data_IF_029455190067
#
_entry.id   IF_029455190067
#
_cell.length_a   1.000
_cell.length_b   1.000
_cell.length_c   1.000
_cell.angle_alpha   90.00
_cell.angle_beta   90.00
_cell.angle_gamma   90.00
#
_symmetry.space_group_name_H-M   'P 1'
#
loop_
_entity.id
_entity.type
_entity.pdbx_description
1 polymer ?
#
# COMPACT_ATOMS: atom_id res chain seq x y z
N UNK A 1 5.08 15.71 17.72
CA UNK A 1 4.45 15.15 16.82
C UNK A 1 3.27 15.93 15.81
N UNK A 2 2.79 15.90 15.12
CA UNK A 2 1.43 16.79 14.94
C UNK A 2 0.08 15.51 14.29
N UNK A 3 -0.82 16.22 14.41
CA UNK A 3 -2.01 15.43 14.90
C UNK A 3 -2.13 14.45 13.85
N UNK A 4 -2.40 14.67 12.69
CA UNK A 4 -2.53 13.64 11.58
C UNK A 4 -1.24 12.70 11.88
N UNK A 5 -0.31 13.16 12.13
CA UNK A 5 1.04 11.72 12.47
C UNK A 5 0.66 10.67 13.98
N UNK A 6 0.22 11.58 14.62
CA UNK A 6 -0.35 10.52 15.60
C UNK A 6 -1.70 9.79 15.31
N UNK A 7 -2.60 10.20 14.90
CA UNK A 7 -3.41 9.59 14.57
C UNK A 7 -3.19 8.07 13.67
N UNK A 8 -1.93 8.70 12.65
CA UNK A 8 -1.68 7.71 11.37
C UNK A 8 -1.33 6.62 12.51
N UNK A 9 -0.36 6.54 13.20
CA UNK A 9 0.58 6.12 14.14
C UNK A 9 -0.47 4.89 15.19
N UNK A 10 -1.48 5.45 15.53
CA UNK A 10 -2.59 4.93 16.68
C UNK A 10 -3.55 3.92 15.60
N UNK A 11 -3.56 4.21 14.08
CA UNK A 11 -3.96 3.21 13.54
C UNK A 11 -3.23 2.17 13.08
N UNK A 12 -1.95 2.62 12.70
CA UNK A 12 -1.11 1.52 12.31
C UNK A 12 -0.68 0.51 13.72
N UNK A 13 -0.81 0.96 14.94
CA UNK A 13 -1.14 0.43 16.02
C UNK A 13 -2.19 -0.71 16.43
N UNK A 14 -3.50 -0.01 16.09
CA UNK A 14 -4.40 -0.89 15.81
C UNK A 14 -4.12 -2.25 14.77
N UNK A 15 -4.27 -1.42 13.67
CA UNK A 15 -3.65 -2.61 12.44
C UNK A 15 -2.78 -3.78 12.86
N UNK A 16 -1.71 -3.42 13.43
CA UNK A 16 -0.14 -4.51 14.04
C UNK A 16 -1.29 -5.31 15.10
N UNK A 17 -2.16 -4.70 16.04
CA UNK A 17 -2.64 -5.56 17.07
C UNK A 17 -3.27 -6.59 16.57
N UNK A 18 -4.32 -5.87 15.51
CA UNK A 18 -5.02 -6.94 14.80
C UNK A 18 -4.52 -8.25 13.81
N UNK A 19 -3.72 -7.71 13.28
CA UNK A 19 -2.37 -8.55 12.25
C UNK A 19 -1.59 -9.33 13.07
N UNK A 20 -1.14 -9.07 14.38
CA UNK A 20 -0.49 -10.04 15.14
C UNK A 20 -1.18 -11.44 15.89
N UNK A 21 -2.37 -11.01 16.31
CA UNK A 21 -3.44 -12.43 16.78
C UNK A 21 -3.55 -13.31 15.86
N UNK A 22 -3.73 -13.04 13.96
CA UNK A 22 -3.83 -14.06 13.54
C UNK A 22 -3.22 -15.26 13.24
N UNK A 23 -4.01 -16.02 13.20
CA UNK A 23 -2.96 -17.28 13.10
C UNK A 23 -2.34 -17.53 11.87
N UNK A 24 -1.04 -18.02 11.22
CA UNK A 24 -0.63 -18.56 9.98
C UNK A 24 -1.58 -19.59 9.45
N UNK A 25 -2.21 -19.27 8.08
CA UNK A 25 -3.21 -19.93 7.69
C UNK A 25 -2.39 -20.32 6.36
N UNK A 26 -1.95 -19.36 5.50
CA UNK A 26 -1.56 -18.92 4.62
C UNK A 26 -0.79 -20.65 3.30
N UNK A 27 -1.49 -21.03 2.91
CA UNK A 27 -0.45 -22.75 2.42
C UNK A 27 0.79 -22.80 1.60
N UNK A 28 0.91 -21.63 0.96
CA UNK A 28 2.31 -21.22 0.65
C UNK A 28 3.21 -20.95 1.26
N UNK A 29 2.99 -20.56 2.77
CA UNK A 29 3.96 -20.27 3.72
C UNK A 29 4.83 -21.19 4.17
N UNK A 30 4.53 -22.58 4.33
CA UNK A 30 5.69 -23.34 4.13
C UNK A 30 7.11 -23.96 2.88
N UNK A 31 5.86 -23.49 1.75
CA UNK A 31 6.82 -23.26 0.26
C UNK A 31 8.20 -22.32 0.55
N UNK A 32 7.67 -20.66 1.28
CA UNK A 32 8.60 -19.94 1.30
C UNK A 32 9.79 -20.25 2.30
N UNK A 33 9.51 -20.78 3.48
CA UNK A 33 10.42 -20.75 4.33
C UNK A 33 10.81 -22.20 4.03
N UNK A 34 10.82 -23.02 2.92
CA UNK A 34 11.30 -23.94 2.86
C UNK A 34 12.51 -23.81 1.97
N UNK A 35 11.97 -23.10 0.45
CA UNK A 35 12.68 -22.17 -0.02
C UNK A 35 14.18 -21.35 0.28
N UNK A 36 13.03 -20.33 0.89
CA UNK A 36 14.52 -19.70 2.18
C UNK A 36 15.65 -20.60 2.56
N UNK A 37 14.88 -21.89 3.77
CA UNK A 37 16.00 -22.68 4.04
C UNK A 37 17.02 -23.66 3.31
N UNK A 38 16.25 -23.91 1.82
CA UNK A 38 17.35 -24.27 1.04
C UNK A 38 18.12 -23.11 0.65
N UNK A 39 17.78 -22.46 0.39
CA UNK A 39 18.87 -20.76 -0.23
C UNK A 39 19.63 -20.56 0.52
N UNK A 40 19.68 -20.69 2.32
CA UNK A 40 20.71 -20.45 3.19
C UNK A 40 21.69 -22.23 3.34
N UNK A 41 21.13 -23.08 3.09
CA UNK A 41 21.71 -23.92 3.52
C UNK A 41 23.53 -24.20 2.23
N UNK A 42 22.11 -24.15 1.02
CA UNK A 42 22.94 -24.17 -0.42
C UNK A 42 24.10 -22.93 -0.58
N UNK A 43 23.90 -21.83 -0.01
CA UNK A 43 24.24 -20.37 -0.16
C UNK A 43 24.55 -19.86 -1.65
N UNK A 44 23.35 -20.26 -2.28
CA UNK A 44 22.87 -20.19 -3.55
C UNK A 44 21.20 -19.63 -3.58
N UNK A 45 20.80 -19.51 -5.07
CA UNK A 45 19.21 -18.98 -5.17
C UNK A 45 18.34 -20.00 -5.82
N UNK A 46 17.52 -20.23 -4.92
CA UNK A 46 16.94 -21.50 -5.37
C UNK A 46 16.38 -21.25 -7.29
N UNK A 47 17.19 -21.58 -8.22
CA UNK A 47 16.09 -21.73 -9.46
C UNK A 47 16.14 -22.35 -9.92
N UNK A 48 15.52 -23.90 -9.79
CA UNK A 48 15.02 -24.69 -10.07
C UNK A 48 14.34 -25.27 -8.49
N UNK A 49 12.64 -26.12 -8.82
CA UNK A 49 11.87 -26.61 -7.84
C UNK A 49 12.26 -27.89 -7.91
N UNK A 50 12.76 -28.37 -6.32
CA UNK A 50 13.10 -29.63 -5.76
C UNK A 50 12.08 -30.02 -4.91
N UNK A 51 10.93 -29.38 -4.82
CA UNK A 51 9.82 -29.78 -3.84
C UNK A 51 8.66 -30.46 -4.80
N UNK A 52 8.53 -29.74 -5.89
CA UNK A 52 7.12 -30.29 -6.57
C UNK A 52 7.24 -32.07 -7.03
N UNK A 53 6.35 -32.43 -6.54
CA UNK A 53 6.47 -34.38 -6.90
C UNK A 53 6.46 -34.41 -8.83
N UNK A 54 5.56 -33.63 -9.41
CA UNK A 54 4.61 -33.66 -10.80
C UNK A 54 5.25 -32.84 -11.50
N UNK A 55 6.44 -31.62 -10.82
CA UNK A 55 7.07 -30.71 -11.77
C UNK A 55 8.44 -30.72 -11.28
N UNK A 56 8.97 -31.83 -10.72
CA UNK A 56 10.71 -31.62 -10.20
C UNK A 56 11.40 -31.02 -11.68
N UNK A 57 12.40 -30.60 -10.72
CA UNK A 57 12.95 -29.43 -11.40
C UNK A 57 12.42 -28.59 -12.75
N UNK A 58 11.94 -28.03 -12.47
CA UNK A 58 11.28 -26.86 -13.42
C UNK A 58 11.97 -25.91 -13.04
N UNK A 59 11.95 -24.71 -13.52
CA UNK A 59 12.25 -23.79 -13.24
C UNK A 59 11.77 -23.15 -12.21
N UNK A 60 12.01 -22.03 -10.98
CA UNK A 60 11.70 -22.02 -9.87
C UNK A 60 11.49 -20.30 -10.21
N UNK A 61 10.82 -19.04 -9.97
CA UNK A 61 10.44 -18.11 -9.67
C UNK A 61 11.26 -17.58 -8.34
N UNK A 62 12.73 -17.09 -8.89
CA UNK A 62 13.47 -16.06 -8.23
C UNK A 62 12.68 -14.95 -7.63
N UNK A 63 12.08 -14.31 -8.01
CA UNK A 63 11.48 -13.40 -7.83
C UNK A 63 11.16 -12.34 -6.38
N UNK A 64 10.92 -13.36 -5.38
CA UNK A 64 10.70 -12.92 -3.97
C UNK A 64 11.75 -13.52 -3.00
N UNK A 65 13.11 -14.17 -3.78
CA UNK A 65 13.94 -14.37 -2.96
C UNK A 65 14.06 -13.55 -1.71
N UNK A 66 14.58 -12.10 -1.38
CA UNK A 66 14.94 -11.37 -0.75
C UNK A 66 13.81 -11.42 0.61
N UNK A 67 12.44 -11.57 0.15
CA UNK A 67 11.48 -11.60 0.91
C UNK A 67 11.41 -13.28 2.00
N UNK A 68 11.63 -13.98 1.26
CA UNK A 68 11.72 -15.47 1.54
C UNK A 68 12.57 -15.57 2.79
N UNK A 69 13.64 -14.92 2.34
CA UNK A 69 14.73 -14.71 3.60
C UNK A 69 14.70 -14.22 4.68
N UNK A 70 13.98 -13.01 5.16
CA UNK A 70 13.12 -12.14 5.79
C UNK A 70 12.44 -12.69 6.67
N UNK A 71 11.49 -13.66 5.63
CA UNK A 71 10.36 -14.33 6.38
C UNK A 71 10.90 -15.25 7.32
N UNK A 72 11.67 -15.85 6.94
CA UNK A 72 12.48 -17.51 7.37
C UNK A 72 13.43 -16.93 8.57
N UNK A 73 14.25 -15.51 8.34
CA UNK A 73 15.09 -15.15 9.86
C UNK A 73 14.05 -14.98 10.55
N UNK A 74 13.00 -14.31 10.77
CA UNK A 74 11.62 -14.34 11.30
C UNK A 74 11.15 -15.35 11.65
N UNK A 75 11.26 -16.44 11.66
CA UNK A 75 10.64 -17.86 11.78
C UNK A 75 11.87 -18.68 12.69
N UNK A 76 12.98 -18.53 12.21
CA UNK A 76 14.67 -18.38 12.91
C UNK A 76 14.45 -17.87 14.49
N UNK A 77 13.84 -16.35 14.45
CA UNK A 77 13.86 -15.61 15.55
C UNK A 77 12.96 -16.14 16.52
N UNK A 78 12.20 -16.39 16.12
CA UNK A 78 10.45 -16.54 17.05
C UNK A 78 9.58 -17.31 16.83
N UNK A 79 9.42 -18.04 15.84
CA UNK A 79 9.04 -19.38 14.97
C UNK A 79 7.93 -18.72 14.27
N UNK A 80 6.48 -19.41 14.48
CA UNK A 80 5.37 -18.72 13.82
C UNK A 80 4.56 -17.66 14.82
N UNK A 81 5.30 -17.43 16.09
CA UNK A 81 5.84 -15.79 16.63
C UNK A 81 6.03 -15.15 15.83
N UNK A 82 6.84 -15.24 15.93
CA UNK A 82 8.09 -14.09 14.95
C UNK A 82 7.41 -14.20 13.42
N UNK A 83 6.77 -14.89 12.49
CA UNK A 83 6.56 -14.61 11.72
C UNK A 83 4.98 -13.33 11.50
N UNK A 84 4.31 -14.03 12.29
CA UNK A 84 2.70 -12.82 12.96
C UNK A 84 3.33 -11.76 13.33
N UNK A 85 4.23 -11.45 14.34
CA UNK A 85 4.98 -10.23 14.38
C UNK A 85 5.22 -9.45 13.03
N UNK A 86 6.11 -10.36 12.22
CA UNK A 86 7.03 -9.73 11.34
C UNK A 86 5.24 -8.80 10.14
N UNK A 87 4.82 -9.79 10.02
CA UNK A 87 3.42 -9.83 8.94
C UNK A 87 2.98 -8.35 9.81
N UNK A 88 2.54 -8.12 10.90
CA UNK A 88 1.62 -6.84 11.83
C UNK A 88 2.56 -5.84 11.58
N UNK A 89 4.00 -5.64 11.30
CA UNK A 89 4.49 -4.55 11.10
C UNK A 89 4.85 -4.32 9.78
N UNK A 90 5.11 -5.27 8.92
CA UNK A 90 4.74 -5.01 7.62
C UNK A 90 3.28 -4.36 7.46
N UNK A 91 2.53 -4.63 7.61
CA UNK A 91 0.90 -3.95 7.58
C UNK A 91 0.66 -3.27 8.68
N UNK A 92 1.58 -2.81 9.83
CA UNK A 92 1.77 -1.24 10.41
C UNK A 92 2.16 -0.43 10.03
N UNK A 93 3.08 -0.84 8.74
CA UNK A 93 3.89 0.49 7.85
C UNK A 93 2.84 0.61 7.06
N UNK A 94 2.28 -0.35 6.53
CA UNK A 94 1.04 0.02 5.03
C UNK A 94 0.39 0.90 5.38
N UNK A 95 -0.52 0.20 6.77
CA UNK A 95 -1.36 0.95 7.35
C UNK A 95 -0.80 2.44 7.86
N UNK A 96 -0.03 2.84 8.34
CA UNK A 96 0.79 4.33 8.58
C UNK A 96 0.93 4.76 7.37
N UNK A 97 1.55 4.85 6.62
CA UNK A 97 1.60 5.22 5.16
C UNK A 97 0.53 5.48 4.32
N UNK A 98 -0.55 4.44 4.05
CA UNK A 98 -1.93 4.95 3.80
C UNK A 98 -2.32 5.62 4.77
N UNK A 99 -2.51 6.25 5.37
CA UNK A 99 -2.88 6.78 6.94
C UNK A 99 -2.36 8.51 6.09
N UNK A 100 -0.97 8.60 6.31
CA UNK A 100 -0.48 9.70 5.94
C UNK A 100 -0.49 10.55 4.85
N UNK A 101 -0.61 9.45 3.31
CA UNK A 101 -1.35 9.89 2.34
C UNK A 101 -2.85 10.51 2.07
N UNK A 102 -3.74 9.77 2.42
CA UNK A 102 -5.09 10.15 2.74
C UNK A 102 -4.79 11.54 3.62
N UNK A 103 -4.49 12.07 5.01
CA UNK A 103 -4.33 12.76 5.59
C UNK A 103 -3.67 13.75 4.65
N UNK A 104 -2.82 13.64 4.13
CA UNK A 104 -1.77 14.69 3.50
C UNK A 104 -2.55 15.46 2.40
N UNK A 105 -3.79 14.35 1.83
CA UNK A 105 -4.76 14.56 0.43
C UNK A 105 -5.90 15.52 1.83
N UNK A 106 -5.97 15.14 2.49
CA UNK A 106 -7.61 15.27 3.50
C UNK A 106 -6.96 15.81 4.93
N UNK A 107 -6.52 17.02 5.68
CA UNK A 107 -6.49 17.23 6.42
C UNK A 107 -7.57 17.09 7.56
N UNK A 108 -8.50 17.27 7.15
CA UNK A 108 -9.97 17.09 8.19
C UNK A 108 -10.28 15.81 8.25
N UNK A 109 -10.18 14.79 9.37
CA UNK A 109 -9.93 13.67 9.66
C UNK A 109 -11.96 12.80 9.44
N UNK A 110 -13.10 14.10 9.18
CA UNK A 110 -14.26 13.83 9.23
C UNK A 110 -14.40 13.01 7.82
N UNK A 111 -13.72 13.57 6.92
CA UNK A 111 -13.87 13.44 5.67
C UNK A 111 -12.75 12.28 4.65
N UNK A 112 -11.90 12.42 5.95
CA UNK A 112 -10.59 11.06 5.57
C UNK A 112 -10.93 10.14 5.75
N UNK A 113 -11.74 9.42 7.42
CA UNK A 113 -11.85 8.68 8.48
C UNK A 113 -12.74 6.94 7.13
N UNK A 114 -13.71 7.40 6.88
CA UNK A 114 -14.40 6.36 5.45
C UNK A 114 -13.63 5.85 4.40
N UNK A 115 -13.19 7.00 3.62
CA UNK A 115 -12.17 6.20 2.58
C UNK A 115 -10.54 5.58 3.15
N UNK A 116 -9.85 5.71 4.17
CA UNK A 116 -9.60 5.15 4.82
C UNK A 116 -9.49 4.34 5.54
N UNK A 117 -10.43 3.90 6.19
CA UNK A 117 -10.93 2.48 6.50
C UNK A 117 -11.21 1.70 5.47
N UNK A 118 -12.31 2.56 4.04
CA UNK A 118 -12.33 1.21 3.07
C UNK A 118 -10.90 0.74 2.25
N UNK A 119 -9.87 1.48 2.46
CA UNK A 119 -8.62 1.05 1.72
C UNK A 119 -7.81 0.27 2.41
N UNK A 120 -7.57 0.45 4.31
CA UNK A 120 -7.60 -0.20 5.04
C UNK A 120 -8.26 -1.83 5.08
N UNK A 121 -9.48 -1.85 5.18
CA UNK A 121 -10.37 -3.14 4.77
C UNK A 121 -10.47 -4.01 3.48
N UNK A 122 -10.04 -3.38 2.47
CA UNK A 122 -9.38 -3.80 1.30
C UNK A 122 -8.36 -4.02 1.60
N UNK A 123 -7.38 -3.89 1.99
CA UNK A 123 -5.72 -4.23 2.23
C UNK A 123 -5.78 -5.30 3.20
N UNK A 124 -6.88 -6.00 3.76
CA UNK A 124 -6.54 -7.21 4.52
C UNK A 124 -6.13 -8.31 3.71
N UNK A 125 -7.33 -7.97 2.45
CA UNK A 125 -6.94 -9.84 1.70
C UNK A 125 -5.72 -10.30 1.46
N UNK A 126 -4.58 -9.16 1.87
CA UNK A 126 -3.68 -9.13 1.62
C UNK A 126 -2.19 -9.72 2.61
N UNK A 127 -3.27 -9.72 3.94
CA UNK A 127 -2.65 -10.28 5.50
C UNK A 127 -1.91 -11.65 5.24
N UNK A 128 -1.37 -12.38 4.39
CA UNK A 128 -0.84 -13.75 4.75
C UNK A 128 0.36 -13.60 4.79
N UNK A 129 1.25 -14.69 4.64
CA UNK A 129 2.34 -14.63 5.33
C UNK A 129 2.86 -14.88 3.92
N UNK A 130 2.89 -14.21 3.11
CA UNK A 130 3.59 -14.24 1.91
C UNK A 130 4.70 -13.08 2.03
N UNK A 131 6.15 -13.24 0.77
CA UNK A 131 6.67 -11.79 1.04
C UNK A 131 6.16 -11.01 0.12
N UNK A 132 5.35 -11.10 -0.78
CA UNK A 132 4.40 -10.03 -1.40
C UNK A 132 3.90 -9.13 -0.92
N UNK A 133 3.55 -9.44 0.80
CA UNK A 133 2.77 -8.54 1.88
C UNK A 133 4.03 -7.50 1.57
N UNK A 134 5.15 -7.43 1.30
CA UNK A 134 6.28 -6.30 1.50
C UNK A 134 6.03 -5.25 0.45
N UNK A 135 5.17 -5.81 -0.90
CA UNK A 135 4.85 -4.86 -1.97
C UNK A 135 3.79 -3.52 -1.28
N UNK A 136 2.64 -4.19 -0.91
CA UNK A 136 2.13 -3.56 -0.06
C UNK A 136 2.34 -2.17 0.68
N UNK A 137 3.30 -2.80 1.68
CA UNK A 137 4.25 -1.44 2.48
C UNK A 137 5.06 -0.75 1.51
N UNK A 138 6.05 -1.23 0.85
CA UNK A 138 6.84 -0.29 -0.27
C UNK A 138 5.73 0.24 -0.90
N UNK A 139 4.42 0.22 -1.32
CA UNK A 139 3.55 0.83 -2.29
C UNK A 139 3.56 1.87 -1.68
N UNK A 140 2.47 2.23 -0.73
CA UNK A 140 2.35 2.51 0.21
C UNK A 140 3.10 4.00 0.66
N UNK A 141 4.38 3.42 1.02
CA UNK A 141 5.98 4.53 1.11
C UNK A 141 5.98 5.47 0.22
N UNK A 142 6.34 4.49 -1.30
CA UNK A 142 6.40 5.18 -2.50
C UNK A 142 5.38 5.98 -2.47
N UNK A 143 4.14 5.51 -2.47
CA UNK A 143 2.73 6.64 -2.75
C UNK A 143 2.73 7.52 -2.44
N UNK A 144 3.02 7.53 -0.42
CA UNK A 144 3.32 8.86 0.38
C UNK A 144 4.47 9.70 -0.14
N UNK A 145 5.53 9.18 -0.37
CA UNK A 145 6.64 10.20 -0.70
C UNK A 145 6.83 10.51 -2.13
N UNK A 146 6.15 10.06 -3.01
CA UNK A 146 5.61 10.61 -4.27
C UNK A 146 5.10 11.87 -4.26
N UNK A 147 3.85 11.48 -3.48
CA UNK A 147 2.79 12.70 -3.43
C UNK A 147 3.04 13.64 -2.32
N UNK A 148 3.75 13.47 -1.67
CA UNK A 148 4.37 14.71 -0.74
C UNK A 148 5.46 15.21 -1.29
N UNK A 149 6.44 14.71 -2.32
CA UNK A 149 7.38 15.28 -3.46
C UNK A 149 6.71 16.37 -4.08
N UNK A 150 5.51 15.44 -4.69
CA UNK A 150 4.68 16.47 -5.55
C UNK A 150 3.77 17.43 -5.00
N UNK A 151 2.94 17.48 -4.07
CA UNK A 151 2.06 18.43 -3.49
C UNK A 151 3.07 19.76 -2.14
N UNK A 152 4.09 18.93 -1.50
CA UNK A 152 4.41 19.83 -0.79
C UNK A 152 6.08 20.49 -0.87
N UNK A 153 6.47 19.84 -2.42
CA UNK A 153 8.15 20.41 -2.75
C UNK A 153 8.86 19.66 -1.97
N UNK A 154 8.64 18.34 -1.56
CA UNK A 154 9.12 17.52 -0.85
C UNK A 154 10.71 17.55 -1.02
N UNK A 155 12.01 17.45 -0.21
CA UNK A 155 13.46 17.67 -0.71
C UNK A 155 13.91 16.51 -1.73
N UNK A 156 14.76 17.02 -2.77
CA UNK A 156 15.35 15.62 -3.73
C UNK A 156 15.88 14.65 -2.88
N UNK A 157 16.53 14.82 -1.94
CA UNK A 157 16.87 13.52 -0.87
C UNK A 157 15.74 12.26 -0.66
N UNK A 158 14.39 12.39 -0.44
CA UNK A 158 13.62 11.95 -0.01
C UNK A 158 13.29 10.55 -1.24
N UNK A 159 13.58 11.03 -2.35
CA UNK A 159 13.32 10.63 -3.57
C UNK A 159 14.46 9.41 -3.80
N UNK A 160 15.72 9.69 -3.19
CA UNK A 160 16.54 8.59 -3.19
C UNK A 160 16.38 7.40 -2.49
N UNK A 161 15.26 7.40 -1.70
CA UNK A 161 14.98 6.13 -0.82
C UNK A 161 14.25 4.97 -1.62
N UNK A 162 13.61 5.40 -2.84
CA UNK A 162 12.77 4.93 -3.49
C UNK A 162 13.72 3.54 -4.72
N UNK A 163 14.80 3.83 -4.95
CA UNK A 163 15.57 3.15 -6.00
C UNK A 163 15.58 1.51 -5.61
N UNK A 164 15.96 1.36 -3.82
CA UNK A 164 16.42 0.21 -3.44
C UNK A 164 14.92 -0.57 -3.45
N UNK A 165 13.76 -0.12 -3.46
CA UNK A 165 12.94 -0.48 -2.96
C UNK A 165 11.67 -0.69 -4.33
N UNK A 166 12.70 -0.57 -6.10
CA UNK A 166 12.02 -1.40 -7.01
C UNK A 166 10.65 -1.23 -7.40
N UNK A 167 9.75 0.13 -7.17
CA UNK A 167 8.86 -0.25 -7.67
C UNK A 167 8.56 1.12 -9.00
N UNK A 168 9.31 0.85 -10.26
CA UNK A 168 9.52 1.45 -11.16
C UNK A 168 8.35 2.06 -12.21
N UNK A 169 7.43 0.94 -11.71
CA UNK A 169 6.31 1.62 -12.81
C UNK A 169 5.67 2.86 -11.93
N UNK A 170 5.66 3.55 -10.77
CA UNK A 170 5.00 3.87 -10.04
C UNK A 170 6.27 5.18 -10.10
N UNK A 171 6.83 4.96 -9.99
CA UNK A 171 8.13 6.36 -10.33
C UNK A 171 8.06 6.68 -12.26
N UNK A 172 7.52 5.80 -12.54
CA UNK A 172 7.56 6.54 -14.06
C UNK A 172 6.58 7.05 -14.23
N UNK A 173 5.30 6.44 -13.53
CA UNK A 173 4.28 7.61 -13.71
C UNK A 173 3.79 8.73 -12.99
N UNK A 174 4.90 9.22 -12.13
CA UNK A 174 5.73 10.54 -11.97
C UNK A 174 5.85 11.28 -12.17
N UNK A 175 7.40 10.81 -12.83
CA UNK A 175 8.27 11.10 -13.80
C UNK A 175 7.09 11.46 -15.54
N UNK A 176 6.86 10.93 -16.02
CA UNK A 176 6.02 11.53 -16.94
C UNK A 176 5.23 12.69 -16.70
N UNK A 177 4.57 12.35 -15.59
CA UNK A 177 3.60 13.45 -14.99
C UNK A 177 4.45 14.96 -14.57
N UNK A 178 5.91 15.08 -14.36
CA UNK A 178 6.32 15.56 -14.18
C UNK A 178 7.20 16.40 -15.72
N UNK A 179 7.57 15.46 -16.14
CA UNK A 179 8.01 15.83 -17.66
C UNK A 179 6.96 16.52 -18.27
N UNK A 180 5.39 16.11 -18.14
CA UNK A 180 4.63 16.72 -19.18
C UNK A 180 4.12 18.17 -18.83
N UNK A 181 4.85 18.05 -17.56
CA UNK A 181 4.80 19.84 -16.84
C UNK A 181 5.73 20.56 -16.28
N UNK A 182 6.82 20.09 -17.17
CA UNK A 182 8.31 20.37 -16.97
C UNK A 182 8.78 20.55 -15.83
N UNK A 183 8.34 20.22 -14.73
CA UNK A 183 8.12 20.57 -13.61
C UNK A 183 10.29 20.14 -13.17
N UNK A 184 10.14 20.87 -12.50
CA UNK A 184 12.45 20.74 -12.20
C UNK A 184 12.78 19.41 -11.46
N UNK A 185 11.90 18.72 -10.65
CA UNK A 185 11.85 17.41 -10.33
C UNK A 185 12.35 16.19 -11.58
N UNK A 186 11.62 15.90 -12.36
CA UNK A 186 11.61 15.21 -13.53
C UNK A 186 13.15 14.92 -13.64
N UNK A 187 14.67 15.26 -14.25
CA UNK A 187 15.68 14.86 -13.29
C UNK A 187 16.03 14.06 -12.57
N UNK A 188 15.36 14.41 -11.22
CA UNK A 188 15.50 13.90 -10.01
C UNK A 188 14.97 12.59 -10.03
N UNK A 189 13.63 12.52 -10.89
CA UNK A 189 12.59 10.91 -11.29
C UNK A 189 12.82 10.20 -11.93
N UNK A 190 13.59 10.94 -13.03
CA UNK A 190 14.64 10.09 -14.05
C UNK A 190 15.44 9.29 -13.70
N UNK A 191 16.14 10.19 -13.01
CA UNK A 191 17.73 9.27 -11.88
C UNK A 191 17.51 8.29 -11.33
N UNK A 192 16.35 8.36 -10.80
CA UNK A 192 15.99 7.76 -9.74
C UNK A 192 15.14 6.41 -10.12
N UNK A 193 14.39 6.58 -11.28
CA UNK A 193 14.20 5.38 -12.45
C UNK A 193 15.27 4.78 -12.98
N UNK A 194 16.04 5.46 -13.64
CA UNK A 194 17.78 4.64 -14.06
C UNK A 194 18.12 4.25 -13.57
N UNK A 195 18.90 4.69 -11.86
CA UNK A 195 18.95 4.05 -11.05
C UNK A 195 18.60 2.54 -10.26
N UNK A 196 16.93 2.99 -10.09
CA UNK A 196 16.45 1.52 -9.79
C UNK A 196 16.19 0.55 -11.11
N UNK A 197 15.92 0.85 -12.18
CA UNK A 197 16.49 0.06 -13.37
C UNK A 197 17.23 -0.78 -13.41
N UNK A 198 18.93 -0.06 -13.14
CA UNK A 198 20.38 -0.75 -13.04
C UNK A 198 20.15 -1.58 -11.72
N UNK A 199 19.54 -1.06 -10.70
CA UNK A 199 19.30 -2.02 -9.47
C UNK A 199 18.34 -3.33 -9.69
N UNK A 200 17.28 -2.95 -10.53
CA UNK A 200 16.63 -4.89 -11.06
C UNK A 200 17.61 -5.11 -12.02
N UNK A 201 18.60 -4.98 -12.53
CA UNK A 201 19.44 -6.21 -12.84
C UNK A 201 20.50 -7.05 -12.28
N UNK A 202 20.61 -6.19 -11.27
CA UNK A 202 20.99 -7.24 -10.19
C UNK A 202 19.91 -8.11 -9.52
N UNK A 203 18.81 -8.31 -9.89
CA UNK A 203 17.97 -9.24 -9.62
C UNK A 203 18.10 -9.82 -10.38
N UNK A 204 18.36 -11.54 -10.52
CA UNK A 204 18.55 -12.68 -11.73
C UNK A 204 17.42 -12.96 -12.51
N UNK A 205 16.43 -12.58 -11.98
CA UNK A 205 15.00 -12.52 -13.03
C UNK A 205 14.94 -11.35 -13.63
N UNK A 206 16.19 -10.65 -14.46
CA UNK A 206 16.19 -9.48 -14.68
C UNK A 206 15.31 -9.09 -16.18
N UNK A 207 14.67 -10.00 -16.91
CA UNK A 207 13.26 -9.48 -17.64
C UNK A 207 12.48 -9.57 -16.59
N UNK A 208 12.34 -9.74 -15.80
CA UNK A 208 10.68 -9.89 -14.60
C UNK A 208 10.04 -8.71 -15.01
N UNK A 209 10.07 -7.16 -15.67
CA UNK A 209 9.26 -6.32 -16.38
C UNK A 209 8.40 -6.92 -17.10
N UNK A 210 8.96 -7.52 -18.07
CA UNK A 210 8.34 -8.44 -19.22
C UNK A 210 7.53 -9.12 -18.77
N UNK A 211 8.06 -10.15 -18.14
CA UNK A 211 6.95 -11.16 -17.84
C UNK A 211 5.90 -10.86 -17.05
N UNK A 212 6.42 -10.01 -15.69
CA UNK A 212 4.71 -9.19 -15.04
C UNK A 212 4.35 -8.79 -15.71
N UNK A 213 4.62 -8.15 -16.75
CA UNK A 213 3.47 -7.25 -17.69
C UNK A 213 3.00 -8.42 -18.38
N UNK A 214 3.22 -9.58 -18.98
CA UNK A 214 2.16 -10.47 -19.21
C UNK A 214 1.37 -11.35 -18.79
N UNK A 215 1.62 -11.67 -17.31
CA UNK A 215 1.07 -11.88 -16.09
C UNK A 215 0.00 -11.16 -15.93
N UNK A 216 -0.10 -9.20 -15.76
CA UNK A 216 -0.82 -8.54 -15.64
C UNK A 216 -1.78 -8.40 -16.83
N UNK A 217 -1.01 -8.55 -18.01
CA UNK A 217 -2.43 -8.75 -19.43
C UNK A 217 -3.21 -10.02 -19.63
N UNK A 218 -2.54 -11.17 -18.91
CA UNK A 218 -3.24 -12.46 -19.02
C UNK A 218 -2.94 -13.36 -17.61
N UNK A 219 -3.71 -12.82 -16.53
CA UNK A 219 -3.69 -13.65 -15.50
C UNK A 219 -4.30 -14.85 -15.33
N UNK A 220 -3.77 -15.90 -15.08
CA UNK A 220 -4.07 -17.42 -14.69
C UNK A 220 -5.53 -17.53 -13.98
N UNK A 221 -6.60 -17.84 -14.82
CA UNK A 221 -8.31 -17.88 -14.17
C UNK A 221 -8.62 -19.09 -12.88
N UNK A 222 -7.43 -19.81 -13.11
CA UNK A 222 -8.00 -21.16 -12.49
C UNK A 222 -7.02 -20.55 -10.90
N UNK A 223 -6.22 -19.23 -10.56
CA UNK A 223 -6.01 -19.20 -9.28
C UNK A 223 -7.48 -18.37 -8.57
N UNK A 224 -7.40 -18.99 -7.39
CA UNK A 224 -8.66 -17.60 -6.98
C UNK A 224 -8.24 -16.05 -6.62
N UNK A 225 -7.13 -15.88 -6.12
CA UNK A 225 -6.59 -14.68 -6.13
C UNK A 225 -6.67 -13.52 -7.61
N UNK A 226 -6.13 -14.41 -8.76
CA UNK A 226 -6.01 -13.67 -9.79
C UNK A 226 -7.24 -13.93 -10.26
N UNK A 227 -8.31 -14.21 -9.83
CA UNK A 227 -9.89 -13.72 -10.73
C UNK A 227 -9.96 -12.08 -10.29
N UNK A 228 -11.33 -11.57 -11.57
CA UNK A 228 -11.63 -10.04 -10.68
C UNK A 228 -11.99 -10.16 -9.58
N UNK A 229 -12.47 -8.95 -9.37
CA UNK A 229 -12.89 -8.72 -8.05
C UNK A 229 -14.80 -9.21 -7.78
N UNK A 230 -14.81 -10.37 -6.77
CA UNK A 230 -16.26 -10.11 -6.66
C UNK A 230 -16.93 -9.24 -6.16
N UNK A 231 -17.95 -8.71 -6.37
CA UNK A 231 -18.44 -7.53 -5.96
C UNK A 231 -19.66 -8.02 -4.51
N UNK A 232 -19.65 -9.28 -4.61
CA UNK A 232 -20.51 -9.87 -3.52
C UNK A 232 -19.79 -10.02 -2.26
N UNK A 233 -18.75 -10.28 -1.77
CA UNK A 233 -17.44 -10.09 -0.75
C UNK A 233 -17.86 -8.75 -0.61
N UNK A 234 -17.19 -8.65 0.51
CA UNK A 234 -16.97 -7.36 1.41
C UNK A 234 -16.27 -6.72 0.59
N UNK A 235 -14.85 -7.09 0.63
CA UNK A 235 -14.10 -6.23 -0.30
C UNK A 235 -14.04 -6.16 -1.79
N UNK A 236 -14.37 -6.56 -2.20
CA UNK A 236 -15.28 -5.97 -4.02
C UNK A 236 -15.94 -5.03 -3.63
N UNK A 237 -17.16 -5.08 -2.69
CA UNK A 237 -18.46 -4.65 -2.93
C UNK A 237 -17.79 -2.64 -2.29
N UNK A 238 -16.50 -2.78 -1.43
CA UNK A 238 -15.96 -1.38 -0.32
C UNK A 238 -15.42 -1.20 -1.92
N UNK A 239 -14.45 -1.40 -2.78
CA UNK A 239 -13.82 -1.38 -3.91
C UNK A 239 -14.49 -0.73 -4.09
N UNK A 240 -15.80 -1.50 -5.25
CA UNK A 240 -16.90 -0.82 -6.42
C UNK A 240 -17.47 0.39 -5.89
N UNK A 241 -17.84 0.44 -4.11
CA UNK A 241 -18.07 1.88 -3.66
C UNK A 241 -17.26 2.82 -3.42
N UNK A 242 -15.68 2.45 -3.66
CA UNK A 242 -14.79 3.58 -4.08
C UNK A 242 -14.73 3.92 -5.08
N UNK A 243 -14.84 3.05 -6.13
CA UNK A 243 -14.96 3.35 -7.76
C UNK A 243 -16.22 4.48 -8.36
N UNK A 244 -17.21 4.17 -7.64
CA UNK A 244 -18.33 5.18 -7.46
C UNK A 244 -18.27 6.25 -6.95
N UNK A 245 -17.73 6.19 -5.76
CA UNK A 245 -17.41 7.73 -5.37
C UNK A 245 -16.34 8.58 -6.52
N UNK A 246 -15.65 7.97 -6.48
CA UNK A 246 -14.46 8.83 -7.15
C UNK A 246 -14.73 8.85 -8.50
N UNK A 247 -15.54 8.38 -9.57
CA UNK A 247 -16.55 8.37 -10.87
C UNK A 247 -17.56 9.60 -10.36
N UNK A 248 -18.32 9.60 -9.28
CA UNK A 248 -19.34 10.77 -8.97
C UNK A 248 -18.36 12.20 -9.08
N UNK A 249 -17.40 11.62 -8.03
CA UNK A 249 -16.44 13.16 -7.65
C UNK A 249 -15.74 13.63 -9.12
N UNK A 250 -15.51 13.15 -9.55
CA UNK A 250 -15.00 13.34 -11.22
C UNK A 250 -16.34 13.97 -11.98
N UNK A 251 -17.18 13.45 -12.06
CA UNK A 251 -18.35 13.98 -12.93
C UNK A 251 -19.06 15.33 -12.25
N UNK A 252 -19.08 15.11 -11.13
CA UNK A 252 -19.25 16.86 -10.43
C UNK A 252 -18.27 17.52 -10.31
N UNK A 253 -17.09 17.12 -11.15
CA UNK A 253 -16.31 18.53 -11.72
C UNK A 253 -16.01 19.00 -10.37
N UNK A 254 -15.71 18.37 -9.17
CA UNK A 254 -15.07 19.40 -7.69
C UNK A 254 -13.24 18.71 -8.25
N UNK A 255 -12.95 20.07 -8.80
CA UNK A 255 -11.05 20.26 -9.11
C UNK A 255 -11.16 19.94 -7.36
N UNK A 256 -10.00 19.02 -7.27
CA UNK A 256 -9.37 18.78 -5.66
C UNK A 256 -9.23 19.89 -4.78
N UNK A 257 -9.35 19.79 -3.35
CA UNK A 257 -9.72 20.96 -2.59
C UNK A 257 -7.60 21.25 -2.58
N UNK A 258 -7.09 20.08 -2.93
CA UNK A 258 -5.65 20.08 -2.85
C UNK A 258 -5.20 20.71 -3.89
N UNK A 259 -5.97 20.35 -5.32
CA UNK A 259 -5.50 21.39 -6.52
C UNK A 259 -5.85 22.93 -6.63
N UNK A 260 -6.80 23.81 -5.72
CA UNK A 260 -7.12 24.97 -5.44
C UNK A 260 -5.99 25.50 -4.93
N UNK A 261 -5.43 24.91 -3.51
CA UNK A 261 -4.43 25.24 -3.00
C UNK A 261 -3.12 25.69 -3.56
N UNK A 262 -2.86 24.22 -4.57
CA UNK A 262 -1.33 24.56 -5.11
C UNK A 262 -1.49 25.74 -6.52
N UNK A 263 -3.35 25.39 -7.20
CA UNK A 263 -3.61 26.62 -8.09
C UNK A 263 -3.02 28.52 -7.09
N UNK A 264 -2.86 28.35 -6.06
CA UNK A 264 -2.90 29.89 -5.13
C UNK A 264 -1.18 29.98 -5.15
N UNK A 265 -0.56 29.47 -5.39
CA UNK A 265 1.21 29.45 -4.89
C UNK A 265 1.66 29.60 -6.52
N UNK A 266 2.30 31.04 -7.02
CA UNK A 266 2.46 31.46 -8.12
C UNK A 266 3.87 30.49 -8.60
N UNK A 267 4.35 29.68 -8.31
CA UNK A 267 5.49 28.84 -8.51
C UNK A 267 5.00 28.05 -9.68
N UNK A 268 3.59 27.12 -9.54
CA UNK A 268 2.85 26.39 -9.72
C UNK A 268 2.24 26.63 -11.01
N UNK A 269 2.20 26.11 -12.35
CA UNK A 269 1.70 26.61 -13.50
C UNK A 269 0.27 26.27 -13.60
N UNK A 270 -0.49 27.07 -13.98
CA UNK A 270 -2.00 26.33 -14.27
C UNK A 270 -2.73 24.99 -13.73
N UNK A 271 -3.95 25.29 -13.16
CA UNK A 271 -4.22 24.17 -12.62
C UNK A 271 -4.90 22.69 -13.30
N UNK A 272 -4.31 23.04 -14.43
CA UNK A 272 -4.53 21.34 -15.38
C UNK A 272 -3.77 19.96 -15.04
N UNK A 273 -2.90 20.85 -14.13
CA UNK A 273 -1.96 19.37 -13.68
C UNK A 273 -2.03 18.27 -12.46
N UNK A 274 -3.30 18.90 -11.66
CA UNK A 274 -4.15 18.21 -11.06
C UNK A 274 -4.70 16.88 -11.50
N UNK A 275 -5.47 17.02 -12.53
CA UNK A 275 -6.11 16.19 -13.40
C UNK A 275 -5.63 15.25 -14.05
N UNK A 276 -4.40 15.54 -14.45
CA UNK A 276 -3.46 14.47 -15.26
C UNK A 276 -2.69 13.67 -14.35
N UNK A 277 -2.71 14.27 -12.92
CA UNK A 277 -1.89 13.34 -11.96
C UNK A 277 -2.65 12.07 -11.85
N UNK A 278 -3.96 12.33 -11.26
CA UNK A 278 -4.93 11.54 -11.07
C UNK A 278 -5.11 10.40 -12.18
N UNK A 279 -5.64 11.01 -13.45
CA UNK A 279 -5.37 10.06 -14.60
C UNK A 279 -4.57 9.38 -14.81
N UNK A 280 -3.18 9.72 -15.17
CA UNK A 280 -2.00 8.85 -14.70
C UNK A 280 -2.11 7.68 -13.86
N UNK A 281 -2.30 8.22 -12.57
CA UNK A 281 -1.94 7.62 -11.19
C UNK A 281 -3.32 6.13 -11.25
N UNK A 282 -4.79 6.79 -11.00
CA UNK A 282 -5.78 5.82 -10.82
C UNK A 282 -6.21 4.82 -12.24
N UNK A 283 -6.45 5.49 -13.18
CA UNK A 283 -6.81 4.34 -14.68
C UNK A 283 -6.10 3.49 -14.60
N UNK A 284 -4.67 3.24 -14.27
CA UNK A 284 -4.03 1.81 -14.29
C UNK A 284 -3.97 1.02 -13.06
N UNK A 285 -4.00 1.81 -12.25
CA UNK A 285 -4.10 1.10 -10.71
C UNK A 285 -5.61 0.50 -11.11
N UNK A 286 -6.65 1.14 -11.01
CA UNK A 286 -8.04 0.85 -11.04
C UNK A 286 -7.72 -0.70 -12.12
N UNK A 287 -7.64 -0.38 -13.07
CA UNK A 287 -7.51 -1.31 -14.17
C UNK A 287 -6.77 -2.79 -13.78
N UNK A 288 -5.83 -2.32 -13.13
CA UNK A 288 -4.65 -3.60 -12.13
C UNK A 288 -5.42 -4.24 -10.81
N UNK A 289 -6.24 -3.35 -10.31
CA UNK A 289 -7.37 -4.05 -9.35
C UNK A 289 -8.35 -4.52 -9.78
N UNK A 290 -8.97 -4.36 -11.11
CA UNK A 290 -10.33 -4.80 -11.63
C UNK A 290 -9.58 -5.87 -12.40
N UNK A 291 -7.87 -6.07 -12.87
CA UNK A 291 -7.47 -7.54 -13.51
C UNK A 291 -7.57 -8.57 -12.72
N UNK A 292 -7.13 -8.22 -11.24
CA UNK A 292 -6.99 -9.25 -10.57
C UNK A 292 -7.55 -9.01 -8.50
N UNK A 293 -7.89 -9.94 -7.94
CA UNK A 293 -8.37 -9.60 -6.62
C UNK A 293 -6.63 -9.17 -5.67
N UNK A 294 -5.93 -9.57 -6.08
CA UNK A 294 -4.46 -9.43 -5.20
C UNK A 294 -3.98 -7.96 -5.38
N UNK A 295 -4.76 -7.01 -6.33
CA UNK A 295 -4.29 -5.71 -6.26
C UNK A 295 -4.95 -4.78 -6.26
N UNK A 296 -5.79 -5.54 -5.52
CA UNK A 296 -7.08 -4.64 -5.33
C UNK A 296 -6.63 -3.29 -4.16
N UNK A 297 -5.82 -3.70 -3.17
CA UNK A 297 -5.21 -2.71 -1.91
C UNK A 297 -3.98 -1.79 -2.67
N UNK A 298 -3.80 -1.79 -3.39
CA UNK A 298 -2.72 -1.07 -4.43
C UNK A 298 -3.35 -0.16 -5.10
N UNK A 299 -5.01 -0.38 -5.73
CA UNK A 299 -5.96 0.39 -6.66
C UNK A 299 -6.54 1.35 -5.00
N UNK A 300 -6.73 0.89 -4.01
CA UNK A 300 -7.31 1.39 -2.77
C UNK A 300 -6.91 2.30 -2.40
N UNK A 301 -5.41 2.61 -2.22
CA UNK A 301 -4.68 2.98 -1.15
C UNK A 301 -5.09 4.74 -2.16
N UNK A 302 -4.82 5.08 -3.48
CA UNK A 302 -4.73 6.19 -3.97
C UNK A 302 -6.16 6.55 -4.41
N UNK A 303 -6.95 5.88 -4.45
CA UNK A 303 -8.40 5.69 -4.40
C UNK A 303 -8.93 6.45 -3.28
N UNK A 304 -9.05 6.28 -1.75
CA UNK A 304 -8.98 6.61 -0.79
C UNK A 304 -8.67 7.91 -0.36
N UNK A 305 -7.11 8.22 -1.05
CA UNK A 305 -6.71 9.85 -1.12
C UNK A 305 -7.98 10.51 -1.79
N UNK A 306 -8.29 9.92 -2.91
CA UNK A 306 -9.08 10.82 -4.36
C UNK A 306 -10.13 11.29 -3.43
N UNK A 307 -11.03 10.27 -3.08
CA UNK A 307 -12.49 10.37 -2.68
C UNK A 307 -12.17 11.11 -1.64
N UNK A 308 -11.56 11.16 -0.57
CA UNK A 308 -11.43 11.85 0.70
C UNK A 308 -10.95 13.55 0.57
N UNK A 309 -10.19 13.90 -0.46
CA UNK A 309 -10.04 15.33 -1.04
C UNK A 309 -11.42 15.76 -1.68
N UNK A 310 -12.06 14.51 -2.78
CA UNK A 310 -13.45 15.66 -3.13
C UNK A 310 -14.59 15.60 -2.44
N UNK A 311 -14.50 14.76 -1.27
CA UNK A 311 -15.36 14.56 -0.41
C UNK A 311 -16.31 15.76 0.24
N UNK A 312 -15.42 16.87 0.38
CA UNK A 312 -16.27 18.36 1.15
C UNK A 312 -17.15 18.55 0.13
N UNK A 313 -16.55 18.63 -0.84
CA UNK A 313 -17.23 19.47 -2.21
C UNK A 313 -18.29 18.31 -2.70
N UNK A 314 -18.34 17.26 -3.15
CA UNK A 314 -19.16 16.25 -3.17
C UNK A 314 -20.44 16.45 -2.47
N UNK A 315 -20.02 16.50 -1.16
CA UNK A 315 -21.49 16.79 0.40
C UNK A 315 -22.15 18.05 -0.22
N UNK A 316 -21.44 19.39 -0.25
CA UNK A 316 -21.60 20.51 -0.70
C UNK A 316 -22.70 20.61 -1.68
N UNK A 317 -22.52 20.22 -2.89
CA UNK A 317 -23.42 20.19 -4.30
C UNK A 317 -24.66 19.27 -3.75
N UNK A 318 -24.22 18.02 -3.44
CA UNK A 318 -25.73 16.92 -3.10
C UNK A 318 -26.40 17.70 -1.95
N UNK A 319 -26.08 18.24 -1.10
CA UNK A 319 -26.54 18.71 0.24
C UNK A 319 -26.59 20.00 -0.15
N UNK A 320 -26.48 21.78 -0.77
CA UNK A 320 -26.54 22.65 -0.72
C UNK A 320 -27.10 22.95 0.88
N UNK A 321 -26.53 23.33 1.93
CA UNK A 321 -26.79 23.91 2.81
C UNK A 321 -27.50 25.28 3.22
N UNK A 322 -28.53 25.35 2.69
CA UNK A 322 -28.91 26.44 2.85
C UNK A 322 -29.16 27.14 4.01
N UNK A 323 -27.99 28.58 4.15
CA UNK A 323 -27.66 29.60 5.10
C UNK A 323 -26.89 28.68 6.37
N UNK A 324 -26.22 28.72 6.39
CA UNK A 324 -24.80 28.52 7.51
C UNK A 324 -23.61 28.92 6.84
N UNK A 325 -22.92 30.48 6.96
CA UNK A 325 -22.12 30.33 7.28
C UNK A 325 -21.26 29.54 8.49
N UNK A 326 -20.90 28.27 7.76
CA UNK A 326 -20.02 27.35 8.63
C UNK A 326 -18.66 27.72 9.46
N UNK A 327 -18.75 28.69 9.73
CA UNK A 327 -16.93 29.18 10.49
C UNK A 327 -16.71 27.85 10.11
N UNK A 328 -15.24 28.31 9.83
CA UNK A 328 -13.98 27.10 9.49
C UNK A 328 -13.43 27.18 11.41
N UNK A 329 -14.22 26.30 11.86
CA UNK A 329 -14.32 25.96 13.09
C UNK A 329 -12.90 24.97 12.96
N UNK A 330 -11.35 25.72 13.34
CA UNK A 330 -10.39 25.51 13.47
C UNK A 330 -10.07 24.39 14.62
N UNK A 331 -10.42 23.12 13.90
CA UNK A 331 -10.55 21.99 15.30
C UNK A 331 -8.90 22.14 15.34
N UNK A 332 -8.13 22.98 15.54
CA UNK A 332 -7.00 22.73 16.62
C UNK A 332 -7.38 22.48 18.19
N UNK A 333 -8.07 21.32 18.39
CA UNK A 333 -7.48 21.20 19.60
C UNK A 333 -6.83 19.83 20.01
N UNK A 334 -5.59 20.20 19.37
CA UNK A 334 -4.47 19.10 19.77
C UNK A 334 -4.83 18.47 21.11
N UNK A 335 -5.03 17.39 21.64
CA UNK A 335 -4.96 16.72 23.16
C UNK A 335 -4.18 17.28 22.83
N UNK A 336 -4.27 18.17 24.76
CA UNK A 336 -2.59 18.31 25.56
C UNK A 336 -1.44 17.36 24.85
N UNK A 337 -0.38 17.59 24.83
CA UNK A 337 0.28 16.88 24.61
C UNK A 337 0.72 15.69 25.19
N UNK A 338 0.38 15.66 26.85
CA UNK A 338 0.28 14.55 27.83
C UNK A 338 -0.89 13.48 27.35
N UNK A 339 -1.71 13.89 26.83
CA UNK A 339 -2.74 13.28 26.60
C UNK A 339 -2.81 12.50 25.45
N UNK A 340 -2.09 13.02 24.29
CA UNK A 340 -1.42 12.51 23.37
C UNK A 340 -0.28 11.33 23.80
N UNK A 341 0.61 11.66 24.80
CA UNK A 341 1.57 10.91 24.80
C UNK A 341 1.20 9.55 25.89
N UNK A 342 0.34 9.81 26.38
CA UNK A 342 -0.45 8.83 27.68
C UNK A 342 -1.16 7.59 26.17
N UNK A 343 -2.00 8.37 24.99
CA UNK A 343 -2.49 7.28 23.91
C UNK A 343 -1.68 6.86 23.68
N UNK A 344 -0.30 7.80 23.10
CA UNK A 344 0.36 6.62 21.93
C UNK A 344 1.00 5.43 23.19
N UNK A 345 1.33 5.89 24.18
CA UNK A 345 2.50 4.27 25.32
C UNK A 345 1.34 3.79 25.84
N UNK A 346 -0.01 4.03 25.98
CA UNK A 346 -1.11 2.79 26.31
C UNK A 346 -1.48 2.09 24.81
N UNK A 347 -1.43 2.51 24.02
CA UNK A 347 -1.66 1.62 22.38
C UNK A 347 -0.21 1.02 22.42
N UNK A 348 0.78 1.61 22.65
CA UNK A 348 2.47 0.75 22.33
C UNK A 348 2.16 -0.64 23.50
N UNK A 349 1.68 -0.02 24.67
CA UNK A 349 1.49 -1.27 25.87
C UNK A 349 0.03 -2.36 25.33
N UNK A 350 -0.48 -2.43 24.36
CA UNK A 350 -1.51 -2.99 24.19
C UNK A 350 -0.68 -3.53 22.93
N UNK A 351 -0.17 -3.15 21.71
CA UNK A 351 0.80 -3.80 21.00
C UNK A 351 1.79 -5.01 21.28
N UNK A 352 2.78 -4.44 22.67
CA UNK A 352 3.42 -5.62 23.43
C UNK A 352 2.40 -6.85 23.70
N UNK A 353 1.29 -6.13 24.52
CA UNK A 353 0.77 -7.31 24.72
C UNK A 353 0.07 -8.39 24.00
N UNK A 354 -0.37 -7.78 22.56
CA UNK A 354 -0.94 -8.27 21.30
C UNK A 354 0.24 -9.43 21.04
N UNK A 355 1.82 -8.86 20.77
CA UNK A 355 2.51 -9.65 20.62
C UNK A 355 3.14 -10.54 20.89
N UNK A 356 2.90 -10.85 22.93
CA UNK A 356 2.65 -11.67 23.20
C UNK A 356 1.63 -12.89 23.43
N UNK A 357 0.55 -12.15 22.75
CA UNK A 357 -0.64 -13.44 22.68
C UNK A 357 -0.12 -13.59 21.47
N UNK A 358 0.29 -13.53 19.93
CA UNK A 358 0.53 -13.99 18.94
C UNK A 358 0.85 -15.30 18.92
N UNK A 359 0.29 -16.48 17.41
CA UNK A 359 -0.21 -17.50 17.77
C UNK A 359 1.39 -18.26 17.90
N UNK A 360 1.62 -19.03 17.91
CA UNK A 360 2.92 -20.03 18.05
C UNK A 360 2.92 -21.46 17.17
N UNK A 361 1.66 -21.68 16.85
CA UNK A 361 1.32 -22.85 16.12
C UNK A 361 0.46 -21.93 14.84
N UNK A 362 0.37 -22.26 13.53
CA UNK A 362 -0.28 -22.41 12.44
C UNK A 362 -1.26 -22.76 12.12
N UNK A 363 -2.43 -22.18 11.43
CA UNK A 363 -3.82 -22.71 11.56
C UNK A 363 -3.96 -23.68 10.32
N UNK A 364 -4.15 -25.08 10.64
CA UNK A 364 -3.87 -26.31 9.88
C UNK A 364 -5.27 -26.69 9.48
N UNK A 365 -6.19 -26.05 9.64
CA UNK A 365 -7.37 -26.63 9.90
C UNK A 365 -7.88 -27.17 8.84
N UNK A 366 -7.88 -26.17 7.53
CA UNK A 366 -8.11 -26.16 6.10
C UNK A 366 -7.15 -27.32 5.46
N UNK A 367 -6.00 -27.86 5.72
CA UNK A 367 -5.24 -29.25 5.65
C UNK A 367 -5.72 -30.13 5.64
N UNK A 368 -5.92 -31.19 4.68
CA UNK A 368 -6.44 -32.74 4.47
C UNK A 368 -5.49 -33.64 5.82
N UNK A 369 -6.37 -33.93 6.85
CA UNK A 369 -6.00 -34.60 8.13
C UNK A 369 -5.58 -35.92 7.27
N UNK A 370 -4.02 -36.39 7.50
CA UNK A 370 -4.01 -37.78 7.08
C UNK A 370 -3.57 -38.01 5.71
N UNK A 371 -3.24 -36.93 4.82
CA UNK A 371 -2.43 -37.16 3.82
C UNK A 371 -0.89 -37.55 3.57
#
# INVERSE_FOLDING_TARGET
MTLPTLFAALLAIATFCLAVVLPSADPDTYWHLASARWMVDHGKLLTRDPFSSTAANAPYSVGEWAGELVWYAAFLAGGWQGIAILRALVVAVAAFFTSQTVLLLQPRPLFAIAPLLAALAIGKTTWTDRPQLFTLAFFSVFLFVLLRARFLGGGRRELWILPPLLLLALVALFAIDAMLRRAPRWRTLLAVLVVGAALSLLNPEAFGPVGAAGHVTNPPRFIAEELPPDLFTLQGFTFGVLIVAALASAIIGAPSTFARRLEAEPEFGRGEGAHLLWAILLVPLIWLGLSAQRHLPLAAMPLAGYVADAAPRALRRLWPARGTSAGAARVERVAPPIAAGILLVATLGAAAVAARLAPRAPDETAYPAGA
#
